data_IF_681459337906
#
_entry.id   IF_681459337906
#
_cell.length_a   1.000
_cell.length_b   1.000
_cell.length_c   1.000
_cell.angle_alpha   90.00
_cell.angle_beta   90.00
_cell.angle_gamma   90.00
#
_symmetry.space_group_name_H-M   'P 1'
#
loop_
_entity.id
_entity.type
_entity.pdbx_description
1 polymer ?
#
# COMPACT_ATOMS: atom_id res chain seq x y z
N UNK A 1 27.36 -38.31 7.96
CA UNK A 1 27.45 -37.14 7.78
C UNK A 1 26.42 -36.64 6.09
N UNK A 2 25.33 -36.01 6.08
CA UNK A 2 24.19 -36.54 4.97
C UNK A 2 23.49 -35.09 5.42
N UNK A 3 23.84 -34.05 6.36
CA UNK A 3 22.80 -32.89 6.69
C UNK A 3 23.08 -31.66 6.21
N UNK A 4 23.98 -31.46 5.15
CA UNK A 4 24.26 -29.88 4.23
C UNK A 4 23.49 -30.02 3.09
N UNK A 5 23.41 -31.19 2.61
CA UNK A 5 22.55 -31.44 1.08
C UNK A 5 20.91 -31.16 0.92
N UNK A 6 20.29 -31.98 1.95
CA UNK A 6 19.29 -31.49 2.17
C UNK A 6 18.52 -30.17 2.53
N UNK A 7 19.38 -29.65 3.11
CA UNK A 7 19.42 -27.68 3.80
C UNK A 7 19.67 -26.90 2.67
N UNK A 8 20.94 -27.16 1.57
CA UNK A 8 20.59 -26.29 0.50
C UNK A 8 20.14 -26.63 -0.65
N UNK A 9 19.60 -28.04 -0.87
CA UNK A 9 18.39 -28.28 -1.58
C UNK A 9 16.70 -28.05 -1.31
N UNK A 10 16.76 -27.46 -0.11
CA UNK A 10 15.25 -26.98 0.99
C UNK A 10 15.89 -25.03 0.26
N UNK A 11 16.58 -24.65 0.75
CA UNK A 11 16.85 -23.39 0.93
C UNK A 11 16.73 -22.82 -1.04
N UNK A 12 17.34 -23.59 -2.01
CA UNK A 12 17.41 -23.45 -3.39
C UNK A 12 15.41 -23.30 -3.51
N UNK A 13 14.70 -24.47 -3.18
CA UNK A 13 13.48 -24.47 -3.47
C UNK A 13 12.69 -23.46 -2.61
N UNK A 14 13.21 -22.83 -1.56
CA UNK A 14 12.19 -21.71 -0.81
C UNK A 14 12.27 -20.70 -1.81
N UNK A 15 13.74 -20.23 -2.21
CA UNK A 15 14.16 -19.24 -3.02
C UNK A 15 13.25 -19.08 -4.30
N UNK A 16 12.83 -19.98 -4.91
CA UNK A 16 12.47 -20.13 -6.07
C UNK A 16 10.79 -20.25 -5.86
N UNK A 17 10.31 -20.63 -4.81
CA UNK A 17 9.02 -20.41 -4.32
C UNK A 17 8.95 -18.61 -4.02
N UNK A 18 9.89 -18.10 -3.38
CA UNK A 18 10.12 -16.59 -3.50
C UNK A 18 9.78 -16.09 -4.53
N UNK A 19 10.77 -16.13 -5.24
CA UNK A 19 11.01 -15.73 -6.63
C UNK A 19 9.26 -15.58 -7.46
N UNK A 20 8.49 -16.70 -7.26
CA UNK A 20 7.73 -17.13 -8.23
C UNK A 20 6.56 -16.17 -7.66
N UNK A 21 6.33 -15.90 -6.55
CA UNK A 21 5.43 -15.11 -5.97
C UNK A 21 5.61 -13.74 -6.20
N UNK A 22 6.86 -12.91 -6.15
CA UNK A 22 7.41 -11.61 -6.86
C UNK A 22 6.71 -11.56 -7.99
N UNK A 23 7.16 -12.73 -8.86
CA UNK A 23 6.73 -12.06 -10.46
C UNK A 23 5.73 -12.77 -11.19
N UNK A 24 4.66 -12.89 -10.06
CA UNK A 24 3.35 -13.23 -10.32
C UNK A 24 2.71 -11.77 -8.94
N UNK A 25 3.34 -10.55 -8.63
CA UNK A 25 3.21 -10.00 -7.56
C UNK A 25 1.88 -9.99 -6.80
N UNK A 26 2.44 -10.95 -5.88
CA UNK A 26 1.27 -11.99 -5.32
C UNK A 26 2.56 -12.16 -3.64
N UNK A 27 2.30 -10.66 -2.97
CA UNK A 27 3.02 -10.17 -2.08
C UNK A 27 2.18 -10.96 -0.85
N UNK A 28 1.85 -11.03 -0.39
CA UNK A 28 1.33 -11.64 0.60
C UNK A 28 2.10 -12.83 0.73
N UNK A 29 2.15 -13.89 -0.62
CA UNK A 29 2.59 -14.99 -0.44
C UNK A 29 4.30 -14.70 -0.11
N UNK A 30 4.83 -13.74 -0.73
CA UNK A 30 5.70 -13.57 -0.80
C UNK A 30 6.65 -13.19 0.70
N UNK A 31 5.56 -12.24 1.67
CA UNK A 31 5.85 -11.89 2.61
C UNK A 31 5.88 -13.04 3.63
N UNK A 32 4.90 -14.09 3.50
CA UNK A 32 4.75 -15.21 4.31
C UNK A 32 6.01 -16.27 4.21
N UNK A 33 6.02 -16.50 2.66
CA UNK A 33 7.36 -17.24 2.74
C UNK A 33 8.71 -16.21 3.66
N UNK A 34 9.01 -14.96 3.67
CA UNK A 34 9.98 -14.38 3.92
C UNK A 34 9.63 -14.57 5.63
N UNK A 35 8.44 -14.44 5.86
CA UNK A 35 8.59 -14.21 7.55
C UNK A 35 8.46 -15.67 8.11
N UNK A 36 8.02 -16.74 7.53
CA UNK A 36 8.24 -18.28 7.92
C UNK A 36 9.48 -18.71 7.88
N UNK A 37 10.34 -18.67 6.61
CA UNK A 37 11.70 -19.22 6.60
C UNK A 37 12.58 -18.12 6.61
N UNK A 38 12.70 -16.87 6.92
CA UNK A 38 13.97 -15.76 7.62
C UNK A 38 14.31 -15.78 6.08
N UNK A 39 13.58 -15.29 5.08
CA UNK A 39 14.87 -14.98 3.88
C UNK A 39 14.12 -13.88 2.74
N UNK A 40 14.98 -13.05 2.26
CA UNK A 40 14.86 -12.31 1.12
C UNK A 40 14.97 -11.88 0.15
N UNK A 41 14.43 -11.69 -0.93
CA UNK A 41 14.83 -11.91 -2.06
C UNK A 41 16.25 -11.12 -2.09
N UNK A 42 17.10 -11.52 -3.53
CA UNK A 42 18.21 -10.49 -3.51
C UNK A 42 18.26 -9.00 -3.93
N UNK A 43 19.34 -7.95 -3.46
CA UNK A 43 18.52 -6.72 -3.82
C UNK A 43 18.64 -6.62 -5.64
N UNK A 44 19.75 -7.05 -6.17
CA UNK A 44 20.41 -7.48 -7.49
C UNK A 44 19.55 -7.87 -8.13
N UNK A 45 18.71 -9.02 -8.00
CA UNK A 45 17.91 -9.55 -9.06
C UNK A 45 16.36 -8.55 -8.94
N UNK A 46 15.99 -7.93 -7.68
CA UNK A 46 14.82 -7.41 -7.52
C UNK A 46 15.46 -6.13 -8.11
N UNK A 47 16.67 -5.43 -8.30
CA UNK A 47 16.35 -4.22 -9.34
C UNK A 47 16.80 -4.78 -10.86
N UNK A 48 17.12 -5.82 -11.36
CA UNK A 48 17.30 -6.38 -12.82
C UNK A 48 15.80 -6.59 -13.30
N UNK A 49 14.60 -7.13 -12.14
CA UNK A 49 13.30 -7.61 -12.47
C UNK A 49 12.52 -5.97 -12.44
N UNK A 50 13.06 -4.89 -11.66
CA UNK A 50 11.95 -3.60 -11.49
C UNK A 50 12.38 -2.73 -12.89
N UNK A 51 13.30 -3.26 -13.51
CA UNK A 51 14.45 -2.14 -14.20
C UNK A 51 13.38 -2.74 -15.90
N UNK A 52 12.89 -4.52 -15.69
CA UNK A 52 12.37 -4.78 -16.87
C UNK A 52 11.12 -4.51 -17.26
N UNK A 53 10.74 -4.08 -15.74
CA UNK A 53 8.82 -3.57 -15.54
C UNK A 53 9.18 -2.38 -16.44
N UNK A 54 9.91 -1.22 -15.64
CA UNK A 54 9.73 -0.18 -16.09
C UNK A 54 10.38 0.05 -17.89
N UNK A 55 11.35 -0.64 -18.41
CA UNK A 55 11.50 -0.35 -19.76
C UNK A 55 10.00 -1.24 -20.78
N UNK A 56 9.55 -2.10 -19.92
CA UNK A 56 8.18 -2.56 -20.68
C UNK A 56 7.35 -1.70 -20.29
N UNK A 57 6.95 -1.00 -19.28
CA UNK A 57 5.74 0.28 -19.36
C UNK A 57 5.92 1.40 -20.01
N UNK A 58 7.00 1.85 -20.26
CA UNK A 58 7.80 2.85 -21.61
C UNK A 58 8.00 2.57 -22.91
N UNK A 59 7.83 1.38 -23.28
CA UNK A 59 7.67 0.90 -24.28
C UNK A 59 5.63 0.83 -25.04
N UNK A 60 4.78 0.74 -23.76
CA UNK A 60 3.58 0.68 -23.75
C UNK A 60 3.04 2.48 -24.07
N UNK A 61 2.23 2.26 -25.72
CA UNK A 61 1.67 3.72 -26.02
C UNK A 61 0.61 3.56 -24.65
N UNK A 62 0.29 4.97 -24.21
CA UNK A 62 -0.58 5.29 -23.14
C UNK A 62 -1.81 4.97 -22.81
N UNK A 63 -2.53 3.22 -23.40
CA UNK A 63 -3.84 3.14 -23.34
C UNK A 63 -4.15 1.62 -22.31
N UNK A 64 -4.47 2.72 -20.90
CA UNK A 64 -5.41 1.98 -20.27
C UNK A 64 -5.33 0.76 -19.34
N UNK A 65 -3.98 0.31 -19.38
CA UNK A 65 -3.42 -0.56 -18.17
C UNK A 65 -1.94 -0.27 -17.63
N UNK A 66 -1.72 1.10 -17.80
CA UNK A 66 -0.62 1.90 -16.64
C UNK A 66 -0.77 1.97 -15.72
N UNK A 67 -2.04 2.21 -15.35
CA UNK A 67 -2.00 2.53 -13.56
C UNK A 67 -1.91 1.33 -12.83
N UNK A 68 -2.03 0.42 -13.00
CA UNK A 68 -1.95 -0.86 -12.30
C UNK A 68 -0.69 -1.73 -12.33
N UNK A 69 0.22 -1.73 -13.79
CA UNK A 69 1.64 -1.84 -13.38
C UNK A 69 2.41 -0.50 -12.61
N UNK A 70 2.15 0.58 -13.06
CA UNK A 70 3.25 1.43 -12.03
C UNK A 70 2.45 1.21 -10.46
N UNK A 71 1.42 0.95 -9.88
CA UNK A 71 1.20 0.31 -8.71
C UNK A 71 1.87 -0.57 -8.37
N UNK A 72 1.75 -1.55 -9.17
CA UNK A 72 3.19 -2.93 -9.31
C UNK A 72 4.43 -2.33 -9.07
N UNK A 73 4.79 -1.92 -9.75
CA UNK A 73 6.51 -1.24 -9.70
C UNK A 73 6.87 -0.56 -8.52
N UNK A 74 5.35 0.03 -8.34
CA UNK A 74 6.01 0.96 -6.98
C UNK A 74 5.83 0.34 -5.79
N UNK A 75 5.18 -0.80 -5.23
CA UNK A 75 4.91 -1.51 -4.52
C UNK A 75 6.36 -2.75 -4.26
N UNK A 76 6.89 -3.47 -5.90
CA UNK A 76 8.34 -3.59 -5.93
C UNK A 76 9.51 -2.97 -5.32
N UNK A 77 8.81 -1.62 -5.22
CA UNK A 77 10.32 -0.84 -5.40
C UNK A 77 10.18 -1.01 -3.55
N UNK A 78 9.06 -0.43 -3.21
CA UNK A 78 9.14 -0.22 -1.43
C UNK A 78 9.36 -1.70 -1.17
N UNK A 79 8.79 -2.70 -1.22
CA UNK A 79 9.22 -4.23 -0.89
C UNK A 79 10.63 -4.18 -0.89
N UNK A 80 11.51 -3.69 -2.08
CA UNK A 80 13.24 -3.83 -1.98
C UNK A 80 13.44 -2.64 -0.90
N UNK A 81 12.93 -1.50 -0.91
CA UNK A 81 13.44 -0.83 0.02
C UNK A 81 12.94 -0.89 1.51
N UNK A 82 11.99 -1.81 1.71
CA UNK A 82 11.60 -2.20 3.36
C UNK A 82 11.82 -3.41 3.57
N UNK A 83 11.90 -4.54 2.71
CA UNK A 83 12.11 -5.62 2.78
C UNK A 83 10.58 -6.28 3.41
N UNK A 84 10.05 -6.97 4.44
CA UNK A 84 9.01 -7.71 4.43
C UNK A 84 8.10 -7.28 5.80
N UNK A 85 7.85 -5.65 5.64
CA UNK A 85 6.97 -5.06 6.27
C UNK A 85 5.76 -4.66 5.64
N UNK A 86 4.44 -4.93 5.70
CA UNK A 86 3.12 -4.54 4.48
C UNK A 86 3.20 -3.22 5.05
N UNK A 87 3.32 -2.32 6.21
CA UNK A 87 3.12 -1.19 6.55
C UNK A 87 4.23 0.15 5.96
N UNK A 88 5.07 -0.95 5.37
CA UNK A 88 5.90 0.46 4.24
C UNK A 88 5.20 0.20 3.31
N UNK A 89 5.06 -1.23 2.29
CA UNK A 89 4.58 -1.42 0.97
C UNK A 89 3.58 -0.47 0.86
N UNK A 90 2.11 -0.78 1.35
CA UNK A 90 1.35 0.06 2.08
C UNK A 90 1.23 1.38 1.90
N UNK A 91 1.00 2.27 1.67
CA UNK A 91 1.19 4.16 1.76
C UNK A 91 -0.26 4.28 2.48
N UNK A 92 0.43 5.02 3.49
CA UNK A 92 -0.73 5.12 4.87
C UNK A 92 -1.55 5.95 4.57
N UNK A 93 -1.27 7.32 3.76
CA UNK A 93 -2.27 8.52 3.39
C UNK A 93 -2.03 8.89 2.11
N UNK A 94 -3.24 8.43 0.93
CA UNK A 94 -2.85 9.33 -0.14
C UNK A 94 -3.17 10.55 -0.44
N UNK A 95 -2.98 11.41 0.36
CA UNK A 95 -3.50 13.09 0.80
C UNK A 95 -2.55 13.76 -0.17
N UNK A 96 -2.34 14.26 -0.78
CA UNK A 96 -1.79 15.70 -1.50
C UNK A 96 -1.88 17.01 -1.05
N UNK A 97 -0.83 18.19 -1.18
CA UNK A 97 -0.73 19.13 -0.81
C UNK A 97 -1.95 19.99 -1.30
N UNK A 98 -2.08 20.43 -0.73
CA UNK A 98 -3.18 22.15 -1.35
C UNK A 98 -4.68 20.90 -1.55
N UNK A 99 -4.82 19.62 -1.10
CA UNK A 99 -5.91 18.96 -1.83
C UNK A 99 -7.34 19.35 -0.88
N UNK A 100 -8.44 19.97 -1.38
CA UNK A 100 -9.30 20.34 -0.80
C UNK A 100 -10.90 18.99 -1.47
N UNK A 101 -11.40 18.26 -0.23
CA UNK A 101 -12.08 17.16 -0.73
C UNK A 101 -12.26 15.79 0.17
N UNK A 102 -12.60 15.14 0.29
CA UNK A 102 -13.36 14.03 0.68
C UNK A 102 -12.34 13.01 0.81
N UNK A 103 -12.12 12.74 2.49
CA UNK A 103 -10.89 11.58 3.06
C UNK A 103 -12.15 10.19 3.39
N UNK A 104 -11.51 9.38 3.61
CA UNK A 104 -12.36 8.02 3.96
C UNK A 104 -11.03 7.20 4.67
N UNK A 105 -11.27 7.28 6.52
CA UNK A 105 -10.40 6.34 6.97
C UNK A 105 -10.81 4.74 6.72
N UNK A 106 -9.55 3.76 6.48
CA UNK A 106 -9.97 2.29 6.07
C UNK A 106 -8.90 1.95 7.19
N UNK A 107 -9.70 0.25 7.10
CA UNK A 107 -8.96 -0.68 7.79
C UNK A 107 -8.51 -1.46 7.05
N UNK A 108 -7.31 -2.28 6.77
CA UNK A 108 -7.09 -3.06 6.21
C UNK A 108 -6.08 -4.30 7.31
N UNK A 109 -7.25 -5.46 6.82
CA UNK A 109 -6.54 -6.29 8.29
C UNK A 109 -7.19 -7.97 6.92
N UNK A 110 -6.78 -9.22 7.61
CA UNK A 110 -6.28 -10.60 7.02
C UNK A 110 -5.23 -10.89 6.36
N UNK A 111 -4.96 -11.83 5.63
CA UNK A 111 -3.97 -12.55 5.07
C UNK A 111 -2.84 -12.03 6.17
N UNK A 112 -1.42 -11.84 6.20
CA UNK A 112 -0.10 -11.41 7.02
C UNK A 112 -0.43 -9.87 7.13
N UNK A 113 -1.12 -9.36 7.11
CA UNK A 113 -2.03 -7.58 7.78
C UNK A 113 -2.27 -7.93 9.23
N UNK A 114 -2.22 -7.79 10.23
CA UNK A 114 -2.89 -7.52 11.71
C UNK A 114 -3.86 -6.56 11.18
N UNK A 115 -3.59 -5.67 11.39
CA UNK A 115 -4.29 -4.50 10.63
C UNK A 115 -3.49 -3.14 10.91
N UNK A 116 -3.88 -2.50 9.46
CA UNK A 116 -2.88 -1.17 9.08
C UNK A 116 -4.51 -0.39 8.75
N UNK A 117 -3.83 1.08 9.19
CA UNK A 117 -5.29 1.88 9.52
C UNK A 117 -4.79 3.10 8.62
N UNK A 118 -5.28 3.22 7.21
CA UNK A 118 -5.00 4.60 6.77
C UNK A 118 -6.11 5.47 6.06
N UNK A 119 -5.38 6.63 5.47
CA UNK A 119 -6.47 7.65 4.94
C UNK A 119 -6.40 7.29 3.60
N UNK A 120 -7.58 7.46 3.07
CA UNK A 120 -7.40 7.57 0.97
C UNK A 120 -8.57 9.03 1.20
N UNK A 121 -8.19 9.61 0.30
CA UNK A 121 -8.42 11.07 -0.82
C UNK A 121 -8.88 10.74 -1.57
N UNK A 122 -10.17 11.10 -2.55
CA UNK A 122 -10.75 11.27 -3.48
C UNK A 122 -11.78 12.23 -3.79
N UNK A 123 -11.79 12.29 -5.01
CA UNK A 123 -13.40 13.59 -5.58
C UNK A 123 -14.38 12.82 -5.34
N UNK A 124 -14.28 11.78 -5.82
CA UNK A 124 -15.40 10.92 -5.72
C UNK A 124 -16.51 10.73 -4.47
N UNK A 125 -17.37 10.04 -4.62
CA UNK A 125 -18.13 9.07 -3.31
C UNK A 125 -17.55 8.60 -2.15
N UNK A 126 -17.94 8.72 -1.03
CA UNK A 126 -16.60 7.78 0.17
C UNK A 126 -17.13 6.45 -0.64
N UNK A 127 -18.30 6.08 -1.09
CA UNK A 127 -18.05 4.16 -1.80
C UNK A 127 -17.17 4.18 -2.63
N UNK A 128 -16.55 5.26 -3.48
CA UNK A 128 -15.75 5.09 -4.75
C UNK A 128 -14.92 5.09 -4.35
N UNK A 129 -14.20 5.81 -3.58
CA UNK A 129 -12.87 5.69 -2.84
C UNK A 129 -12.65 4.55 -1.78
N UNK A 130 -13.54 3.89 -1.17
CA UNK A 130 -13.06 2.48 -0.18
C UNK A 130 -13.00 1.59 -1.86
N UNK A 131 -14.17 1.27 -2.86
CA UNK A 131 -13.62 0.53 -3.56
C UNK A 131 -12.26 0.64 -4.47
N UNK A 132 -12.15 2.26 -5.13
CA UNK A 132 -10.82 1.95 -4.99
C UNK A 132 -9.46 1.80 -4.90
N UNK A 133 -10.15 1.70 -3.06
CA UNK A 133 -8.78 1.25 -2.23
C UNK A 133 -8.68 -0.17 -2.39
N UNK A 134 -10.00 -0.94 -2.41
CA UNK A 134 -9.78 -2.24 -2.55
C UNK A 134 -9.42 -3.17 -3.77
N UNK A 135 -9.19 -1.80 -4.90
CA UNK A 135 -8.92 -2.58 -6.01
C UNK A 135 -7.49 -1.92 -5.72
N UNK A 136 -6.72 -1.18 -5.57
CA UNK A 136 -5.55 -0.64 -5.03
C UNK A 136 -4.49 -2.04 -4.04
N UNK A 137 -5.61 -2.07 -3.41
CA UNK A 137 -4.73 -3.49 -2.39
C UNK A 137 -4.61 -4.60 -2.70
N UNK A 138 -5.59 -4.80 -3.84
CA UNK A 138 -5.36 -6.03 -4.66
C UNK A 138 -4.02 -5.99 -5.86
N UNK A 139 -4.49 -4.48 -6.44
CA UNK A 139 -3.43 -4.57 -7.37
C UNK A 139 -1.60 -4.56 -6.69
N UNK A 140 -1.84 -4.32 -5.45
CA UNK A 140 -0.39 -3.96 -4.52
C UNK A 140 -0.01 -5.77 -4.60
N UNK A 141 -0.97 -6.88 -4.73
CA UNK A 141 -1.03 -8.01 -4.32
C UNK A 141 -0.97 -8.54 -2.87
N UNK A 142 -2.21 -7.78 -2.27
CA UNK A 142 -2.88 -8.29 -1.27
C UNK A 142 -4.39 -8.82 -1.23
N UNK A 143 -4.23 -9.92 -1.97
CA UNK A 143 -5.42 -10.35 -2.60
C UNK A 143 -6.33 -11.39 -1.33
N UNK A 144 -5.96 -11.66 -0.09
CA UNK A 144 -6.38 -12.15 0.85
C UNK A 144 -6.79 -11.20 2.06
N UNK A 145 -6.21 -10.15 2.39
CA UNK A 145 -6.67 -8.86 2.72
C UNK A 145 -7.79 -8.53 2.45
N UNK A 146 -8.68 -7.92 3.29
CA UNK A 146 -9.70 -7.33 3.20
C UNK A 146 -9.76 -5.59 3.74
N UNK A 147 -10.58 -4.91 2.94
CA UNK A 147 -10.42 -3.28 3.25
C UNK A 147 -11.47 -3.19 4.43
N UNK A 148 -11.80 -2.49 5.05
CA UNK A 148 -12.89 -1.92 5.81
C UNK A 148 -13.03 -0.49 6.11
N UNK A 149 -14.44 0.23 5.83
CA UNK A 149 -14.14 1.72 6.44
C UNK A 149 -14.32 1.35 7.71
N UNK A 150 -13.97 3.09 8.25
CA UNK A 150 -14.01 3.24 9.18
C UNK A 150 -14.64 4.72 9.29
N UNK A 151 -15.49 5.21 8.51
CA UNK A 151 -15.95 6.53 8.22
C UNK A 151 -15.22 7.47 7.51
N UNK A 152 -15.86 8.72 6.94
CA UNK A 152 -15.39 9.00 6.22
C UNK A 152 -15.73 10.80 6.83
N UNK A 153 -14.93 11.84 6.70
CA UNK A 153 -14.86 13.38 6.70
C UNK A 153 -14.79 13.90 4.96
N UNK A 154 -14.42 15.38 4.94
CA UNK A 154 -13.87 15.99 3.83
C UNK A 154 -12.63 16.57 4.59
N UNK A 155 -11.73 16.81 3.84
CA UNK A 155 -10.21 18.02 4.31
C UNK A 155 -10.29 19.41 3.24
N UNK A 156 -9.45 20.20 3.65
CA UNK A 156 -9.92 21.33 3.11
C UNK A 156 -8.00 22.24 3.59
N UNK A 157 -7.03 22.26 2.59
CA UNK A 157 -6.09 22.94 2.99
C UNK A 157 -6.17 24.47 3.11
N UNK A 158 -5.61 24.89 4.19
CA UNK A 158 -5.90 26.45 3.95
C UNK A 158 -4.35 27.48 3.76
N UNK A 159 -4.45 28.73 3.12
CA UNK A 159 -3.65 29.56 2.85
C UNK A 159 -2.32 29.54 4.55
N UNK A 160 -3.13 29.92 5.51
CA UNK A 160 -2.23 30.16 6.70
C UNK A 160 -1.65 28.78 7.09
N UNK A 161 -1.53 27.71 6.34
CA UNK A 161 -0.79 26.23 6.76
C UNK A 161 -1.82 25.83 7.59
N UNK A 162 -2.95 25.69 8.16
CA UNK A 162 -3.76 24.84 8.45
C UNK A 162 -4.26 23.90 7.49
N UNK A 163 -4.82 22.77 8.07
CA UNK A 163 -5.52 21.65 7.24
C UNK A 163 -6.56 21.14 7.96
N UNK A 164 -7.71 21.78 7.72
CA UNK A 164 -9.41 21.66 8.33
C UNK A 164 -9.92 20.03 8.09
N UNK A 165 -10.21 19.64 8.92
CA UNK A 165 -10.68 18.34 8.83
C UNK A 165 -12.49 18.17 9.43
N UNK A 166 -13.37 18.26 8.40
CA UNK A 166 -14.61 18.50 8.55
C UNK A 166 -15.76 17.97 8.54
N UNK A 167 -17.13 17.53 8.56
CA UNK A 167 -17.96 17.41 8.21
C UNK A 167 -17.91 15.75 8.51
N UNK A 168 -18.87 14.92 7.85
CA UNK A 168 -18.75 13.29 7.60
C UNK A 168 -19.26 12.83 6.28
N UNK A 169 -19.26 11.55 6.38
CA UNK A 169 -19.12 10.66 5.05
C UNK A 169 -20.90 10.13 5.26
N UNK A 170 -22.17 10.28 4.76
CA UNK A 170 -23.04 10.28 4.20
C UNK A 170 -23.19 8.75 4.07
N UNK A 171 -22.29 7.96 3.46
CA UNK A 171 -22.41 6.26 3.22
C UNK A 171 -22.01 5.32 4.60
N UNK A 172 -20.88 5.94 5.25
CA UNK A 172 -20.36 5.58 6.07
C UNK A 172 -20.17 6.25 7.74
N UNK A 173 -20.89 7.36 8.01
CA UNK A 173 -20.96 7.87 9.11
C UNK A 173 -19.80 9.08 9.50
N UNK A 174 -19.53 9.61 10.29
CA UNK A 174 -18.25 10.07 11.14
C UNK A 174 -16.93 9.04 10.88
N UNK A 175 -16.20 9.81 10.88
CA UNK A 175 -14.69 9.16 11.06
C UNK A 175 -13.89 9.41 12.47
N UNK A 176 -13.07 9.03 12.80
CA UNK A 176 -12.46 9.50 13.97
C UNK A 176 -11.80 10.33 13.35
N UNK A 177 -11.48 11.61 13.53
CA UNK A 177 -11.23 12.89 13.35
C UNK A 177 -9.78 13.39 13.68
N UNK A 178 -9.33 12.57 15.01
CA UNK A 178 -8.51 12.22 16.10
C UNK A 178 -7.35 11.08 15.40
N UNK A 179 -7.70 10.07 14.76
CA UNK A 179 -6.72 9.80 14.06
C UNK A 179 -6.34 9.72 13.04
N UNK A 180 -7.48 10.47 12.16
CA UNK A 180 -7.30 11.50 10.51
C UNK A 180 -5.70 12.34 10.71
N UNK A 181 -6.47 13.35 12.17
CA UNK A 181 -5.45 14.62 12.16
C UNK A 181 -3.88 13.52 12.16
N UNK A 182 -3.52 12.36 12.64
CA UNK A 182 -2.32 12.19 13.25
C UNK A 182 -1.47 10.99 11.86
N UNK A 183 -2.75 10.84 11.62
CA UNK A 183 -2.37 10.48 9.90
C UNK A 183 -1.72 11.37 8.70
N UNK A 184 -2.34 12.61 8.83
CA UNK A 184 -2.05 13.98 8.14
C UNK A 184 -1.18 14.53 8.38
N UNK A 185 -0.68 14.50 9.80
CA UNK A 185 0.33 14.81 10.39
C UNK A 185 1.47 14.58 10.45
N UNK A 186 1.49 12.98 10.41
CA UNK A 186 2.88 11.91 9.54
C UNK A 186 3.87 12.47 8.17
N UNK A 187 2.93 12.86 7.63
CA UNK A 187 3.28 13.81 6.49
C UNK A 187 3.18 15.27 6.40
N UNK A 188 2.58 15.94 7.00
CA UNK A 188 2.41 17.06 6.61
C UNK A 188 2.70 17.51 8.19
N UNK A 189 4.05 17.24 8.29
CA UNK A 189 5.19 17.59 9.95
C UNK A 189 4.85 19.63 10.17
N UNK A 190 4.64 20.34 9.15
CA UNK A 190 5.02 21.83 9.40
C UNK A 190 3.26 22.06 9.80
N UNK A 191 2.29 21.40 9.41
CA UNK A 191 0.94 22.22 9.19
C UNK A 191 0.35 22.09 10.90
N UNK A 192 -0.78 22.93 10.77
CA UNK A 192 -1.66 22.80 12.20
C UNK A 192 -2.61 22.32 11.25
N UNK A 193 -3.35 21.02 11.91
CA UNK A 193 -4.29 19.97 12.04
C UNK A 193 -5.17 20.35 12.58
N UNK A 194 -6.62 21.27 11.83
CA UNK A 194 -7.71 21.57 12.55
C UNK A 194 -8.73 20.79 13.09
N UNK A 195 -9.74 20.10 14.02
CA UNK A 195 -11.21 18.79 14.09
C UNK A 195 -12.40 19.77 14.41
N UNK A 196 -13.15 19.73 13.19
CA UNK A 196 -14.39 20.15 13.50
C UNK A 196 -15.39 19.39 13.06
#
# INVERSE_FOLDING_TARGET
MTSTSSFRQNKALIYKKLWACVKAFEFEDALKICMEYNVVPALVDMDRFINGLVMQRESRDQTYPSHKLDRRIKALKRFRDHGCNPGQIIEKTTLKQGYSGKILIVAIMGGVIDRLTCLRSGDLWHREILQNTKNEIRDLGFSKSSVYELGGANVRFETNKDIVIFGTSDDFGPCDKVCASKLIQQVFKDRNIIVD
#
